data_IF_330169831744
#
_entry.id   IF_330169831744
#
_cell.length_a   1.000
_cell.length_b   1.000
_cell.length_c   1.000
_cell.angle_alpha   90.00
_cell.angle_beta   90.00
_cell.angle_gamma   90.00
#
_symmetry.space_group_name_H-M   'P 1'
#
loop_
_entity.id
_entity.type
_entity.pdbx_description
1 polymer ?
#
# COMPACT_ATOMS: atom_id res chain seq x y z
N UNK A 1 2.91 -8.26 31.01
CA UNK A 1 3.01 -9.91 30.52
C UNK A 1 4.73 -10.26 31.40
N UNK A 2 5.14 -11.22 31.81
CA UNK A 2 5.90 -12.01 32.05
C UNK A 2 6.74 -11.95 30.78
N UNK A 3 8.22 -11.89 30.61
CA UNK A 3 9.14 -11.65 29.34
C UNK A 3 10.31 -12.45 29.61
N UNK A 4 10.29 -13.88 28.68
CA UNK A 4 11.37 -14.93 29.17
C UNK A 4 12.57 -14.32 28.23
N UNK A 5 13.82 -15.23 28.50
CA UNK A 5 15.05 -14.78 27.86
C UNK A 5 15.79 -13.73 27.56
N UNK A 6 15.31 -12.31 28.45
CA UNK A 6 16.27 -11.73 29.14
C UNK A 6 17.36 -11.81 30.16
N UNK A 7 18.53 -11.49 29.40
CA UNK A 7 19.99 -11.82 30.31
C UNK A 7 20.06 -10.34 31.05
N UNK A 8 20.47 -10.50 32.11
CA UNK A 8 20.80 -9.49 32.92
C UNK A 8 22.66 -9.66 33.76
N UNK A 9 23.26 -8.62 33.84
CA UNK A 9 24.39 -8.91 34.53
C UNK A 9 23.79 -7.94 35.82
N UNK A 10 24.99 -8.66 37.41
CA UNK A 10 24.87 -8.31 38.52
C UNK A 10 26.06 -7.81 38.44
N UNK A 11 26.76 -6.33 39.02
CA UNK A 11 28.08 -5.78 39.02
C UNK A 11 27.87 -5.06 40.14
N UNK A 12 29.52 -4.92 41.04
CA UNK A 12 29.79 -4.59 42.13
C UNK A 12 29.49 -2.80 41.69
N UNK A 13 28.69 -1.66 42.67
CA UNK A 13 28.09 -0.67 41.97
C UNK A 13 29.32 0.45 43.37
N UNK A 14 30.31 -0.32 43.85
CA UNK A 14 30.65 0.23 44.69
C UNK A 14 32.20 -0.68 45.18
N UNK A 15 33.55 -0.44 45.17
CA UNK A 15 34.23 -1.62 45.80
C UNK A 15 34.15 -2.09 47.15
N UNK A 16 33.97 -3.28 46.98
CA UNK A 16 33.60 -4.43 47.74
C UNK A 16 35.09 -4.86 48.99
N UNK A 17 35.23 -4.53 50.14
CA UNK A 17 36.24 -4.18 51.28
C UNK A 17 36.12 -5.44 51.94
N UNK A 18 37.57 -6.34 52.59
CA UNK A 18 37.64 -7.62 53.36
C UNK A 18 37.11 -6.38 54.58
N UNK A 19 37.55 -7.18 55.97
CA UNK A 19 37.48 -6.57 57.38
C UNK A 19 38.85 -6.21 57.42
N UNK A 20 39.87 -5.86 56.21
CA UNK A 20 41.21 -5.38 56.55
C UNK A 20 40.96 -4.02 56.24
N UNK A 21 39.69 -3.80 55.08
CA UNK A 21 39.54 -2.43 54.35
C UNK A 21 40.18 -2.91 52.66
N UNK A 22 40.89 -3.99 52.53
CA UNK A 22 41.27 -4.11 51.35
C UNK A 22 40.20 -4.49 50.05
N UNK A 23 40.27 -3.58 48.93
CA UNK A 23 39.57 -3.93 47.87
C UNK A 23 39.67 -5.46 47.89
N UNK A 24 38.56 -5.95 47.31
CA UNK A 24 38.33 -7.51 47.06
C UNK A 24 37.61 -7.76 45.62
N UNK A 25 37.12 -6.94 45.52
CA UNK A 25 35.75 -7.08 44.15
C UNK A 25 36.32 -5.16 44.24
N UNK A 26 36.29 -4.65 42.68
CA UNK A 26 36.74 -3.36 41.84
C UNK A 26 34.92 -3.06 41.86
N UNK A 27 34.82 -1.78 42.18
CA UNK A 27 33.60 -0.97 41.24
C UNK A 27 33.26 -1.59 40.07
N UNK A 28 32.21 -1.96 39.45
CA UNK A 28 32.01 -2.48 37.90
C UNK A 28 32.35 -3.75 37.53
N UNK A 29 32.91 -4.59 38.09
CA UNK A 29 32.89 -5.76 38.15
C UNK A 29 31.43 -6.75 38.22
N UNK A 30 31.46 -7.36 36.92
CA UNK A 30 30.43 -8.63 36.49
C UNK A 30 30.57 -9.46 37.33
N UNK A 31 29.64 -9.91 38.42
CA UNK A 31 29.37 -10.69 38.92
C UNK A 31 28.71 -11.78 38.87
N UNK A 32 27.49 -11.90 38.15
CA UNK A 32 27.14 -12.51 37.91
C UNK A 32 25.87 -12.38 36.85
N UNK A 33 25.76 -13.55 36.18
CA UNK A 33 24.67 -13.52 34.53
C UNK A 33 23.56 -14.00 35.12
N UNK A 34 21.79 -13.73 35.08
CA UNK A 34 20.78 -14.37 35.32
C UNK A 34 19.98 -14.31 33.93
N UNK A 35 19.10 -15.42 33.55
CA UNK A 35 18.29 -15.30 32.19
C UNK A 35 16.97 -14.96 32.76
N UNK A 36 16.17 -14.27 32.43
CA UNK A 36 14.50 -14.41 32.82
C UNK A 36 13.84 -15.93 32.32
N UNK A 37 13.38 -16.38 33.53
CA UNK A 37 12.38 -17.43 33.11
C UNK A 37 11.18 -17.38 32.32
N UNK A 38 9.99 -18.51 32.40
CA UNK A 38 8.73 -18.05 31.35
C UNK A 38 8.04 -17.99 32.35
N UNK A 39 8.10 -17.40 33.80
CA UNK A 39 7.35 -16.49 34.70
C UNK A 39 8.09 -14.98 34.19
N UNK A 40 9.06 -14.58 33.69
CA UNK A 40 10.02 -13.01 33.90
C UNK A 40 10.92 -13.00 35.47
N UNK A 41 10.97 -14.46 35.44
CA UNK A 41 11.58 -14.01 37.15
C UNK A 41 13.33 -14.05 36.73
N UNK A 42 13.75 -13.52 36.85
CA UNK A 42 15.43 -13.24 37.44
C UNK A 42 16.43 -13.47 38.73
N UNK A 43 16.94 -14.60 38.89
CA UNK A 43 17.73 -14.80 40.46
C UNK A 43 18.34 -14.65 40.02
N UNK A 44 19.66 -13.74 40.83
CA UNK A 44 21.02 -13.70 41.09
C UNK A 44 20.77 -14.59 42.52
N UNK A 45 21.41 -15.64 42.33
CA UNK A 45 21.60 -16.78 43.63
C UNK A 45 22.90 -16.83 44.34
N UNK A 46 24.02 -16.45 44.36
CA UNK A 46 25.01 -16.47 44.92
C UNK A 46 24.90 -15.52 45.98
N UNK A 47 25.95 -15.97 47.23
CA UNK A 47 25.72 -15.14 48.19
C UNK A 47 27.10 -14.08 48.48
N UNK A 48 26.37 -12.61 48.37
CA UNK A 48 26.74 -11.87 48.17
C UNK A 48 27.11 -11.20 49.36
N UNK A 49 28.24 -10.27 49.99
CA UNK A 49 28.43 -9.15 51.15
C UNK A 49 26.80 -8.04 51.15
N UNK A 50 27.08 -7.69 52.36
CA UNK A 50 26.08 -6.14 51.74
C UNK A 50 27.28 -4.98 51.17
N UNK A 51 26.51 -4.52 50.38
CA UNK A 51 27.19 -3.38 49.49
C UNK A 51 26.29 -2.71 48.32
N UNK A 52 26.68 -1.80 47.85
CA UNK A 52 26.18 -1.42 46.30
C UNK A 52 26.31 -2.40 45.26
N UNK A 53 25.19 -2.57 44.85
CA UNK A 53 25.16 -3.65 43.43
C UNK A 53 24.18 -2.84 42.33
N UNK A 54 24.12 -2.95 41.12
CA UNK A 54 23.62 -2.47 40.20
C UNK A 54 23.08 -3.57 39.19
N UNK A 55 21.81 -4.17 38.91
CA UNK A 55 21.97 -5.12 37.70
C UNK A 55 20.93 -4.45 36.42
N UNK A 56 22.12 -4.75 35.04
CA UNK A 56 21.69 -4.36 33.85
C UNK A 56 20.99 -5.12 32.90
N UNK A 57 20.89 -5.18 31.94
CA UNK A 57 20.54 -6.14 30.97
C UNK A 57 21.26 -6.35 29.86
N UNK A 58 21.92 -6.98 29.47
CA UNK A 58 22.55 -7.02 28.91
C UNK A 58 22.59 -8.16 27.77
N UNK A 59 21.20 -8.65 26.97
CA UNK A 59 20.46 -9.51 26.10
C UNK A 59 19.04 -9.11 26.30
N UNK A 60 18.86 -8.31 25.28
CA UNK A 60 17.29 -8.07 24.91
C UNK A 60 16.38 -8.89 24.79
N UNK A 61 15.23 -9.08 24.96
CA UNK A 61 14.41 -10.06 24.34
C UNK A 61 13.94 -10.18 22.91
N UNK A 62 13.99 -11.08 21.78
CA UNK A 62 13.62 -10.96 20.85
C UNK A 62 12.30 -9.95 20.57
N UNK A 63 11.74 -9.24 20.04
CA UNK A 63 10.78 -8.07 19.65
C UNK A 63 10.48 -7.09 20.40
N UNK A 64 11.94 -6.64 21.34
CA UNK A 64 12.31 -5.57 22.16
C UNK A 64 13.35 -4.91 21.91
N UNK A 65 12.86 -3.35 22.51
CA UNK A 65 14.16 -2.61 22.51
C UNK A 65 14.90 -2.68 23.07
N UNK A 66 16.50 -1.83 22.72
CA UNK A 66 17.42 -2.12 24.26
C UNK A 66 16.90 -1.08 25.27
N UNK A 67 17.00 -1.24 26.45
CA UNK A 67 16.87 -0.69 27.57
C UNK A 67 17.88 -0.49 28.11
N UNK A 68 18.13 0.78 28.58
CA UNK A 68 19.72 1.07 29.21
C UNK A 68 19.67 1.60 30.64
N UNK A 69 18.00 1.33 31.28
CA UNK A 69 18.18 1.52 32.84
C UNK A 69 18.28 0.35 33.54
N UNK A 70 19.31 0.78 34.45
CA UNK A 70 19.57 -0.09 35.07
C UNK A 70 19.07 -0.26 37.02
N UNK A 71 18.59 -1.13 37.56
CA UNK A 71 17.98 -1.60 38.48
C UNK A 71 19.09 -1.90 39.99
N UNK A 72 19.22 -0.66 40.80
CA UNK A 72 20.44 -0.46 41.75
C UNK A 72 19.56 -1.38 43.47
N UNK A 73 20.68 -1.89 43.42
CA UNK A 73 20.55 -2.33 44.96
C UNK A 73 21.41 -1.92 46.35
N UNK A 74 20.82 -1.66 47.18
CA UNK A 74 21.85 -0.81 48.33
C UNK A 74 21.20 -1.63 49.76
N UNK A 75 22.43 -2.92 49.54
CA UNK A 75 21.72 -4.13 50.13
C UNK A 75 22.14 -3.76 51.95
N UNK A 76 21.77 -4.06 52.96
CA UNK A 76 22.34 -4.10 53.90
C UNK A 76 21.46 -4.87 55.30
N UNK A 77 21.91 -4.74 56.00
CA UNK A 77 21.79 -5.77 57.09
C UNK A 77 20.51 -5.33 58.09
N UNK A 78 19.95 -6.62 57.83
CA UNK A 78 18.04 -6.20 58.25
C UNK A 78 17.61 -6.85 59.28
N UNK A 79 18.95 -7.10 60.86
CA UNK A 79 18.42 -8.18 61.72
C UNK A 79 19.05 -9.26 62.31
N UNK A 80 18.97 -9.20 63.44
CA UNK A 80 19.63 -10.78 63.64
C UNK A 80 18.93 -11.82 63.53
N UNK A 81 17.15 -12.00 62.99
CA UNK A 81 16.33 -12.80 63.02
C UNK A 81 16.26 -13.24 61.51
N UNK A 82 16.90 -12.20 60.26
CA UNK A 82 17.04 -12.26 59.24
C UNK A 82 18.69 -13.02 58.29
N UNK A 83 18.02 -14.90 58.48
CA UNK A 83 19.18 -14.85 57.52
C UNK A 83 19.24 -15.09 56.51
N UNK A 84 18.21 -14.51 55.62
CA UNK A 84 18.73 -14.30 54.27
C UNK A 84 18.09 -12.68 54.07
N UNK A 85 18.61 -11.89 53.63
CA UNK A 85 18.17 -10.02 53.24
C UNK A 85 17.83 -10.82 51.51
N UNK A 86 16.33 -10.83 51.53
CA UNK A 86 15.87 -10.85 49.82
C UNK A 86 15.32 -9.45 49.15
N UNK A 87 15.74 -8.80 48.33
CA UNK A 87 15.90 -7.54 47.45
C UNK A 87 15.24 -8.01 46.14
N UNK A 88 14.25 -7.35 45.90
CA UNK A 88 13.14 -7.28 44.71
C UNK A 88 13.06 -5.96 44.02
N UNK A 89 13.25 -6.68 42.61
CA UNK A 89 12.84 -5.25 42.15
C UNK A 89 12.15 -5.63 40.57
N UNK A 90 11.62 -4.40 39.91
CA UNK A 90 10.70 -4.75 38.62
C UNK A 90 11.72 -4.11 37.46
N UNK A 91 12.02 -4.49 36.54
CA UNK A 91 12.26 -4.07 35.12
C UNK A 91 11.50 -3.97 34.01
N UNK A 92 10.82 -3.17 33.69
CA UNK A 92 10.06 -3.13 31.80
C UNK A 92 10.65 -3.11 30.38
N UNK A 93 10.97 -3.89 29.45
CA UNK A 93 10.83 -3.91 28.67
C UNK A 93 9.57 -3.14 27.63
N UNK A 94 10.44 -2.05 26.68
CA UNK A 94 9.28 -1.98 25.36
C UNK A 94 9.48 -2.52 24.33
N UNK A 95 8.21 -3.02 24.08
CA UNK A 95 8.28 -3.55 22.56
C UNK A 95 8.28 -2.85 21.70
N UNK A 96 9.21 -3.45 20.48
CA UNK A 96 9.01 -3.03 19.15
C UNK A 96 7.32 -2.65 18.52
N UNK A 97 6.83 -1.78 17.94
CA UNK A 97 5.83 -0.82 17.73
C UNK A 97 5.58 -0.53 16.30
N UNK A 98 4.46 -1.47 15.45
CA UNK A 98 4.15 -0.38 13.95
C UNK A 98 3.17 -0.28 13.88
N UNK A 99 2.63 0.64 13.16
CA UNK A 99 1.30 0.89 12.74
C UNK A 99 1.72 0.90 10.78
N UNK A 100 0.38 0.37 10.70
CA UNK A 100 0.13 0.13 9.19
C UNK A 100 -0.74 0.82 8.82
N UNK A 101 -0.88 1.85 7.29
CA UNK A 101 -1.88 2.23 7.43
C UNK A 101 -2.42 2.13 5.69
N UNK A 102 -3.26 2.28 5.53
CA UNK A 102 -3.29 2.02 4.12
C UNK A 102 -4.60 3.38 3.49
N UNK A 103 -3.70 3.84 2.57
CA UNK A 103 -3.97 5.09 1.60
C UNK A 103 -4.20 5.63 0.04
N UNK A 104 -5.35 6.22 -0.60
CA UNK A 104 -5.50 6.33 -1.17
C UNK A 104 -3.95 7.51 -2.07
N UNK A 105 -3.35 6.84 -3.31
CA UNK A 105 -2.17 7.94 -3.38
C UNK A 105 -2.58 9.23 -3.77
N UNK A 106 -3.69 9.77 -3.94
CA UNK A 106 -4.43 10.82 -4.61
C UNK A 106 -4.79 11.82 -3.59
N UNK A 107 -5.37 11.90 -2.67
CA UNK A 107 -6.34 12.22 -1.47
C UNK A 107 -5.40 12.13 -0.29
N UNK A 108 -5.04 10.70 -0.28
CA UNK A 108 -4.44 10.61 1.21
C UNK A 108 -5.40 9.94 1.70
N UNK A 109 -6.80 9.72 1.76
CA UNK A 109 -7.93 8.78 2.66
C UNK A 109 -7.81 7.32 2.55
N UNK A 110 -7.53 7.68 4.35
CA UNK A 110 -7.81 5.74 4.56
C UNK A 110 -8.71 4.74 3.95
N UNK A 111 -7.75 3.53 3.17
CA UNK A 111 -8.89 2.83 2.88
C UNK A 111 -9.40 2.06 3.56
N UNK A 112 -10.56 1.25 2.78
CA UNK A 112 -11.22 0.15 3.59
C UNK A 112 -11.20 -1.44 2.83
N UNK A 113 -10.59 -2.31 3.46
CA UNK A 113 -11.40 -3.86 2.39
C UNK A 113 -10.03 -4.02 1.94
N UNK A 114 -8.88 -2.97 2.03
CA UNK A 114 -7.88 -4.22 1.37
C UNK A 114 -7.46 -5.42 2.40
N UNK A 115 -6.80 -6.45 2.01
CA UNK A 115 -6.13 -7.66 2.43
C UNK A 115 -4.46 -7.61 2.44
N UNK A 116 -3.96 -7.32 3.63
CA UNK A 116 -2.61 -6.89 4.13
C UNK A 116 -2.25 -8.04 4.66
N UNK A 117 -0.96 -8.63 4.38
CA UNK A 117 -0.15 -9.46 5.24
C UNK A 117 1.58 -8.83 5.66
N UNK A 118 1.87 -9.26 6.92
CA UNK A 118 3.51 -8.85 7.23
C UNK A 118 4.09 -10.51 6.73
N UNK A 119 5.06 -10.57 6.13
CA UNK A 119 6.08 -11.93 5.91
C UNK A 119 7.40 -11.37 6.60
N UNK A 120 7.56 -12.19 7.14
CA UNK A 120 9.41 -12.17 7.67
C UNK A 120 10.54 -12.83 6.21
N UNK A 121 11.73 -12.71 6.64
CA UNK A 121 12.81 -13.11 5.92
C UNK A 121 12.60 -14.58 4.89
N UNK A 122 12.06 -15.26 5.50
CA UNK A 122 11.80 -16.48 5.09
C UNK A 122 10.47 -16.97 4.40
N UNK A 123 9.75 -15.77 4.24
CA UNK A 123 8.05 -15.34 3.33
C UNK A 123 7.64 -16.23 4.72
N UNK A 124 7.71 -16.25 5.60
CA UNK A 124 6.61 -16.49 6.69
C UNK A 124 5.73 -15.72 6.83
N UNK A 125 4.21 -16.17 6.76
CA UNK A 125 2.93 -15.08 7.65
C UNK A 125 3.47 -14.94 8.99
N UNK A 126 3.81 -13.38 9.27
CA UNK A 126 3.47 -13.02 10.77
C UNK A 126 2.43 -12.48 11.12
N UNK A 127 1.53 -11.92 10.19
CA UNK A 127 0.36 -11.35 10.65
C UNK A 127 -0.29 -11.25 9.30
N UNK A 128 -2.19 -11.27 9.17
CA UNK A 128 -3.20 -10.87 7.99
C UNK A 128 -3.82 -10.15 8.90
N UNK A 129 -4.49 -9.19 7.84
CA UNK A 129 -5.91 -8.56 7.92
C UNK A 129 -6.51 -7.87 6.99
N UNK A 130 -7.43 -6.77 7.90
CA UNK A 130 -8.41 -6.38 6.46
C UNK A 130 -8.31 -4.69 7.03
N UNK A 131 -7.51 -3.69 6.03
CA UNK A 131 -7.63 -2.46 6.68
C UNK A 131 -8.87 -1.76 6.29
N UNK A 132 -8.85 -0.79 7.48
CA UNK A 132 -10.26 -0.17 8.19
C UNK A 132 -9.57 1.47 8.31
N UNK A 133 -10.65 2.29 7.72
CA UNK A 133 -10.27 3.61 7.29
C UNK A 133 -10.31 4.51 8.39
N UNK A 134 -10.59 3.79 9.98
CA UNK A 134 -10.72 4.43 11.24
C UNK A 134 -9.39 4.32 12.27
N UNK A 135 -8.84 2.94 11.95
CA UNK A 135 -7.81 2.61 12.98
C UNK A 135 -6.81 1.80 12.03
N UNK A 136 -5.31 2.45 12.13
CA UNK A 136 -4.39 1.90 11.80
C UNK A 136 -4.19 0.44 12.54
N UNK A 137 -3.51 -0.34 11.39
CA UNK A 137 -2.96 -1.71 12.19
C UNK A 137 -1.92 -1.71 13.40
N UNK A 138 -2.10 -2.35 14.12
CA UNK A 138 -1.04 -2.72 14.98
C UNK A 138 0.14 -3.44 15.14
N UNK A 139 1.20 -3.97 14.87
CA UNK A 139 1.76 -5.06 15.28
C UNK A 139 2.67 -5.12 16.15
N UNK A 140 3.36 -5.80 17.10
CA UNK A 140 4.38 -5.89 18.83
C UNK A 140 4.96 -6.86 18.22
N UNK A 141 6.09 -6.21 18.81
CA UNK A 141 7.67 -7.32 18.96
C UNK A 141 8.02 -8.14 17.93
N UNK A 142 8.17 -7.24 16.53
CA UNK A 142 8.97 -7.43 15.87
C UNK A 142 10.22 -7.44 15.99
N UNK A 143 11.06 -8.24 15.39
CA UNK A 143 12.80 -8.43 15.88
C UNK A 143 13.05 -6.96 15.18
N UNK A 144 13.91 -6.30 16.77
CA UNK A 144 14.98 -5.55 15.94
C UNK A 144 16.03 -5.88 14.47
N UNK A 145 16.40 -5.25 13.50
CA UNK A 145 17.14 -5.67 13.21
C UNK A 145 16.91 -6.83 11.77
N UNK A 146 16.10 -7.40 12.08
CA UNK A 146 15.46 -7.93 11.01
C UNK A 146 14.46 -7.40 9.73
N UNK A 147 14.38 -7.10 8.36
CA UNK A 147 13.57 -7.05 7.44
C UNK A 147 12.14 -7.86 7.26
N UNK A 148 11.16 -6.93 7.15
CA UNK A 148 9.96 -8.01 7.01
C UNK A 148 9.36 -6.91 5.72
N UNK A 149 8.54 -7.59 5.16
CA UNK A 149 7.46 -7.14 3.99
C UNK A 149 5.97 -7.36 3.71
N UNK A 150 5.81 -6.11 3.55
CA UNK A 150 4.15 -5.70 3.66
C UNK A 150 3.91 -6.00 2.35
N UNK A 151 3.06 -6.62 1.99
CA UNK A 151 2.49 -7.71 0.41
C UNK A 151 0.73 -7.15 1.48
N UNK A 152 0.62 -6.45 -0.61
CA UNK A 152 -0.62 -6.71 -0.14
C UNK A 152 -1.53 -7.99 -1.41
N UNK A 153 -2.58 -8.56 -0.58
CA UNK A 153 -3.21 -9.48 -1.32
C UNK A 153 -4.29 -9.32 -2.02
N UNK A 154 -5.25 -8.86 -1.40
CA UNK A 154 -6.50 -7.65 -2.42
C UNK A 154 -6.29 -6.45 -2.24
N UNK A 155 -6.41 -5.87 -3.12
CA UNK A 155 -6.59 -3.84 -2.85
C UNK A 155 -8.22 -4.13 -2.54
N UNK A 156 -8.95 -3.26 -2.31
CA UNK A 156 -9.77 -2.64 -2.21
C UNK A 156 -10.55 -2.60 -3.25
N UNK A 157 -11.65 -2.54 -3.57
CA UNK A 157 -12.71 -2.54 -5.12
C UNK A 157 -12.41 -0.66 -5.69
N UNK A 158 -12.29 -1.09 -6.97
CA UNK A 158 -11.58 0.44 -7.31
C UNK A 158 -10.26 0.48 -7.46
N UNK A 159 -9.43 -0.22 -6.99
CA UNK A 159 -7.95 0.17 -6.80
C UNK A 159 -7.19 -0.69 -7.52
N UNK A 160 -5.98 -0.54 -7.54
CA UNK A 160 -4.82 -1.68 -8.28
C UNK A 160 -4.57 -2.31 -7.65
N UNK A 161 -3.80 -3.06 -7.49
CA UNK A 161 -3.15 -4.43 -6.14
C UNK A 161 -1.67 -3.18 -6.12
N UNK A 162 -0.87 -2.91 -4.81
CA UNK A 162 0.06 -2.15 -4.48
C UNK A 162 1.27 -3.20 -4.53
N UNK A 163 2.50 -2.42 -4.99
CA UNK A 163 3.92 -3.34 -5.01
C UNK A 163 4.39 -3.77 -3.40
N UNK A 164 4.86 -4.74 -3.15
CA UNK A 164 5.24 -4.98 -1.74
C UNK A 164 6.02 -4.39 -1.38
N UNK A 165 6.07 -3.57 -0.21
CA UNK A 165 6.73 -2.63 0.79
C UNK A 165 8.34 -3.81 1.44
N UNK A 166 9.03 -3.27 1.87
CA UNK A 166 10.19 -3.82 2.63
C UNK A 166 10.76 -2.57 3.49
N UNK A 167 10.29 -3.14 4.58
CA UNK A 167 10.82 -2.31 5.77
C UNK A 167 11.54 -2.71 6.99
N UNK A 168 12.62 -2.75 7.93
CA UNK A 168 13.74 -2.86 8.55
C UNK A 168 13.19 -2.45 10.15
N UNK A 169 13.38 -2.82 10.76
CA UNK A 169 12.57 -2.78 12.61
C UNK A 169 13.77 -2.09 13.40
N UNK A 170 13.96 -0.57 13.42
CA UNK A 170 14.71 0.05 13.95
C UNK A 170 14.90 -0.22 15.62
N UNK A 171 15.88 -0.34 16.54
CA UNK A 171 15.86 -0.22 18.21
C UNK A 171 15.33 0.85 18.45
N UNK A 172 13.99 1.17 18.46
CA UNK A 172 13.77 2.55 19.35
C UNK A 172 12.02 1.71 20.10
N UNK A 173 12.05 2.76 20.92
CA UNK A 173 10.45 2.92 21.81
C UNK A 173 9.80 3.51 21.09
N UNK A 174 10.17 4.37 20.09
CA UNK A 174 8.76 5.19 19.47
C UNK A 174 8.52 4.11 18.42
N UNK A 175 7.06 4.44 18.69
CA UNK A 175 5.99 4.03 16.76
C UNK A 175 6.62 4.28 15.62
N UNK A 176 7.09 3.35 14.98
CA UNK A 176 7.46 2.76 13.32
C UNK A 176 5.97 2.96 12.79
N UNK A 177 6.44 3.35 11.68
CA UNK A 177 5.07 3.68 10.45
C UNK A 177 5.26 3.22 9.24
N UNK A 178 4.58 2.04 8.66
CA UNK A 178 4.67 1.84 7.45
C UNK A 178 3.47 2.30 6.66
N UNK A 179 3.43 3.12 5.74
CA UNK A 179 2.21 3.52 4.91
C UNK A 179 2.50 2.76 3.57
N UNK A 180 1.19 2.12 2.90
CA UNK A 180 0.85 1.54 1.36
C UNK A 180 -0.23 2.14 0.80
N UNK A 181 0.19 2.61 -0.28
CA UNK A 181 -0.49 3.49 -1.33
C UNK A 181 -1.17 2.92 -2.16
N UNK A 182 -2.65 2.78 -2.36
CA UNK A 182 -3.02 2.71 -3.86
C UNK A 182 -3.28 3.15 -4.85
N UNK A 183 -3.22 3.12 -6.57
CA UNK A 183 -3.66 4.24 -7.65
C UNK A 183 -5.26 3.65 -8.03
N UNK A 184 -5.37 4.03 -8.58
CA UNK A 184 -6.83 3.44 -9.12
C UNK A 184 -6.76 3.83 -10.88
N UNK A 185 -6.83 2.73 -11.43
CA UNK A 185 -7.23 2.41 -12.61
C UNK A 185 -7.24 3.46 -13.35
N UNK A 186 -6.96 3.49 -14.65
CA UNK A 186 -7.70 4.89 -15.35
C UNK A 186 -8.42 4.55 -16.62
N UNK A 187 -9.05 5.07 -17.74
CA UNK A 187 -9.81 4.43 -18.28
C UNK A 187 -9.45 5.18 -20.19
N UNK A 188 -9.28 4.50 -21.15
CA UNK A 188 -8.93 4.66 -22.72
C UNK A 188 -10.05 4.66 -23.74
N UNK A 189 -10.59 5.48 -24.29
CA UNK A 189 -11.53 5.27 -24.95
C UNK A 189 -11.00 5.43 -26.82
N UNK A 190 -11.31 4.57 -27.40
CA UNK A 190 -10.61 5.08 -28.75
C UNK A 190 -11.84 4.13 -29.84
N UNK A 191 -12.16 5.30 -30.64
CA UNK A 191 -12.87 5.42 -32.07
C UNK A 191 -12.05 4.97 -33.34
N UNK A 192 -12.40 3.79 -34.00
CA UNK A 192 -11.61 3.89 -35.28
C UNK A 192 -12.94 4.26 -36.41
N UNK A 193 -13.03 5.03 -37.33
CA UNK A 193 -13.88 5.66 -38.04
C UNK A 193 -13.42 6.06 -39.58
N UNK A 194 -14.13 5.06 -40.37
CA UNK A 194 -14.38 4.79 -41.52
C UNK A 194 -15.41 5.52 -42.49
N UNK A 195 -15.22 5.50 -43.69
CA UNK A 195 -16.61 5.62 -44.75
C UNK A 195 -15.99 5.06 -45.77
N UNK A 196 -17.19 4.82 -46.66
CA UNK A 196 -17.04 4.32 -48.20
C UNK A 196 -16.48 5.67 -49.11
N UNK A 197 -15.78 5.11 -49.71
CA UNK A 197 -15.05 6.14 -51.27
C UNK A 197 -15.43 5.41 -52.14
N UNK A 198 -14.81 6.19 -53.83
CA UNK A 198 -15.21 5.79 -54.77
C UNK A 198 -13.85 5.16 -55.25
N UNK A 199 -13.52 3.74 -55.57
CA UNK A 199 -11.98 3.50 -55.93
C UNK A 199 -12.29 3.60 -57.59
N UNK A 200 -13.51 2.88 -58.85
CA UNK A 200 -12.21 2.59 -59.87
C UNK A 200 -14.60 2.59 -60.28
N UNK A 201 -14.66 2.89 -61.92
CA UNK A 201 -15.88 2.65 -62.46
C UNK A 201 -15.55 1.08 -63.07
N UNK A 202 -16.53 0.39 -63.24
CA UNK A 202 -16.41 -0.91 -64.50
C UNK A 202 -17.70 -0.17 -65.29
N UNK A 203 -17.32 -0.43 -66.56
CA UNK A 203 -18.15 -0.27 -67.97
C UNK A 203 -18.94 -1.84 -68.31
N UNK A 204 -20.00 -1.33 -68.31
CA UNK A 204 -21.21 -3.24 -68.67
C UNK A 204 -21.13 -2.31 -70.11
N UNK A 205 -21.15 -3.57 -70.87
CA UNK A 205 -21.03 -3.19 -72.40
C UNK A 205 -22.40 -4.27 -72.39
N UNK A 206 -23.68 -3.20 -72.87
CA UNK A 206 -24.74 -3.46 -72.89
C UNK A 206 -25.55 -2.82 -73.93
N UNK A 207 -26.77 -3.12 -74.37
CA UNK A 207 -27.90 -2.25 -75.45
C UNK A 207 -27.30 -0.56 -75.25
N UNK A 208 -26.54 -0.10 -74.24
CA UNK A 208 -26.46 0.97 -73.59
C UNK A 208 -25.20 0.78 -72.48
N UNK A 209 -24.32 2.01 -72.52
CA UNK A 209 -23.25 1.92 -71.53
C UNK A 209 -23.47 2.22 -70.19
N UNK A 210 -23.27 1.33 -69.21
CA UNK A 210 -24.16 1.72 -68.23
C UNK A 210 -22.50 1.89 -67.04
N UNK A 211 -22.51 2.57 -65.87
CA UNK A 211 -21.22 2.55 -65.37
C UNK A 211 -21.38 2.23 -63.94
N UNK A 212 -20.92 1.43 -63.45
CA UNK A 212 -21.12 0.84 -62.12
C UNK A 212 -19.78 1.55 -61.35
N UNK A 213 -20.21 2.22 -60.44
CA UNK A 213 -18.99 2.94 -59.48
C UNK A 213 -18.86 1.92 -58.19
N UNK A 214 -17.79 1.39 -57.94
CA UNK A 214 -17.48 0.52 -56.87
C UNK A 214 -16.93 1.46 -55.53
N UNK A 215 -17.06 1.30 -54.67
CA UNK A 215 -17.29 1.30 -53.33
C UNK A 215 -15.89 0.91 -52.78
N UNK A 216 -15.39 1.68 -51.45
CA UNK A 216 -14.55 0.41 -50.64
C UNK A 216 -14.63 1.41 -49.37
N UNK A 217 -14.21 0.82 -48.14
CA UNK A 217 -14.09 1.82 -46.78
C UNK A 217 -12.58 1.39 -46.51
N UNK A 218 -12.72 3.05 -46.65
CA UNK A 218 -10.90 3.43 -46.13
C UNK A 218 -11.75 4.39 -44.74
N UNK A 219 -9.73 4.63 -44.03
CA UNK A 219 -10.26 5.60 -42.78
C UNK A 219 -10.70 6.80 -43.14
N UNK A 220 -11.54 7.46 -42.22
CA UNK A 220 -12.37 8.86 -42.14
C UNK A 220 -11.19 9.51 -40.94
N UNK A 221 -10.38 10.93 -41.70
CA UNK A 221 -9.83 11.67 -41.00
C UNK A 221 -10.65 12.85 -40.77
N UNK A 222 -10.65 13.84 -39.65
CA UNK A 222 -11.13 14.94 -39.48
C UNK A 222 -12.72 14.78 -38.96
N UNK A 223 -12.94 13.52 -38.66
CA UNK A 223 -14.41 13.63 -37.89
C UNK A 223 -13.67 13.92 -36.51
N UNK A 224 -15.21 14.81 -35.75
CA UNK A 224 -15.27 15.17 -34.21
C UNK A 224 -16.09 14.99 -33.98
N UNK A 225 -15.98 13.94 -32.41
CA UNK A 225 -16.59 13.58 -31.35
C UNK A 225 -16.56 14.19 -30.08
N UNK A 226 -17.73 14.40 -29.74
CA UNK A 226 -17.66 14.85 -28.09
C UNK A 226 -18.13 13.82 -27.44
N UNK A 227 -17.40 13.87 -26.19
CA UNK A 227 -16.96 13.00 -25.00
C UNK A 227 -18.19 13.04 -24.09
N UNK A 228 -18.70 12.42 -23.61
CA UNK A 228 -19.91 13.32 -22.51
C UNK A 228 -19.90 12.03 -21.04
N UNK A 229 -20.11 12.51 -20.34
CA UNK A 229 -20.00 11.36 -18.96
C UNK A 229 -21.63 10.80 -18.99
N UNK A 230 -22.07 10.30 -18.84
CA UNK A 230 -23.19 8.98 -18.91
C UNK A 230 -23.70 9.00 -17.66
N UNK A 231 -23.45 9.48 -16.19
CA UNK A 231 -23.50 8.81 -14.88
C UNK A 231 -22.93 9.91 -14.15
N UNK A 232 -22.67 10.19 -12.93
CA UNK A 232 -22.01 11.02 -12.04
C UNK A 232 -20.77 9.58 -12.17
N UNK A 233 -19.78 10.65 -12.43
CA UNK A 233 -18.26 9.70 -11.61
C UNK A 233 -17.84 9.91 -10.81
N UNK A 234 -17.43 9.61 -9.71
CA UNK A 234 -16.64 9.68 -8.71
C UNK A 234 -15.46 8.96 -8.00
N UNK A 235 -15.36 9.11 -7.26
CA UNK A 235 -13.71 9.06 -6.95
C UNK A 235 -14.26 7.78 -6.52
N UNK A 236 -13.00 6.68 -6.26
CA UNK A 236 -13.24 5.51 -5.32
C UNK A 236 -12.62 5.26 -4.01
N UNK A 237 -12.26 6.43 -3.36
CA UNK A 237 -11.56 7.07 -1.84
C UNK A 237 -13.17 6.75 -0.68
N UNK A 238 -14.22 6.72 -1.24
CA UNK A 238 -15.23 6.76 -0.30
C UNK A 238 -15.95 8.26 -0.18
N UNK A 239 -14.83 9.19 -0.38
CA UNK A 239 -14.99 10.18 -0.17
C UNK A 239 -16.05 10.86 -1.11
N UNK A 240 -17.27 10.54 -2.37
CA UNK A 240 -17.82 11.14 -3.19
C UNK A 240 -17.41 12.15 -3.53
N UNK A 241 -16.17 11.96 -4.16
CA UNK A 241 -15.63 13.63 -5.16
C UNK A 241 -16.32 12.93 -6.30
N UNK A 242 -17.08 14.36 -6.77
CA UNK A 242 -17.35 14.23 -8.25
C UNK A 242 -16.57 14.79 -8.94
N UNK A 243 -15.90 13.60 -10.11
CA UNK A 243 -15.14 14.54 -11.09
C UNK A 243 -15.94 15.09 -11.82
N UNK A 244 -17.02 14.28 -12.49
CA UNK A 244 -18.23 14.74 -13.96
C UNK A 244 -19.45 14.24 -13.34
N UNK A 245 -20.55 15.27 -13.79
CA UNK A 245 -21.20 15.14 -13.35
C UNK A 245 -22.27 14.41 -14.95
N UNK A 246 -23.55 13.54 -14.43
CA UNK A 246 -24.33 12.94 -15.78
C UNK A 246 -24.45 14.05 -16.47
N UNK A 247 -24.19 13.63 -18.22
CA UNK A 247 -24.30 15.37 -19.07
C UNK A 247 -23.05 15.91 -19.34
N UNK A 248 -22.32 15.41 -18.20
CA UNK A 248 -21.09 16.83 -18.84
C UNK A 248 -20.18 16.71 -19.69
N UNK A 249 -20.16 17.51 -20.93
CA UNK A 249 -18.98 17.52 -21.74
C UNK A 249 -17.40 17.27 -20.91
N UNK A 250 -17.09 15.77 -21.21
CA UNK A 250 -15.63 15.65 -20.69
C UNK A 250 -14.63 16.37 -21.51
N UNK A 251 -14.50 16.08 -23.21
CA UNK A 251 -13.39 16.05 -24.01
C UNK A 251 -14.15 16.57 -25.71
N UNK A 252 -13.38 17.24 -26.49
CA UNK A 252 -13.49 17.14 -27.86
C UNK A 252 -12.30 16.22 -28.39
N UNK A 253 -12.86 14.76 -29.42
CA UNK A 253 -11.34 14.64 -29.80
C UNK A 253 -11.94 14.27 -31.21
N UNK A 254 -10.89 14.18 -32.37
CA UNK A 254 -11.04 14.60 -33.81
C UNK A 254 -10.26 13.07 -34.05
N UNK A 255 -10.60 12.65 -35.26
CA UNK A 255 -9.86 11.45 -35.84
C UNK A 255 -8.80 12.00 -36.77
N UNK A 256 -7.50 11.26 -36.54
CA UNK A 256 -6.12 11.28 -37.35
C UNK A 256 -6.31 10.53 -38.81
N UNK A 257 -5.44 10.82 -39.43
CA UNK A 257 -4.99 10.35 -41.27
C UNK A 257 -5.53 8.69 -40.94
N UNK A 258 -5.03 7.91 -39.96
CA UNK A 258 -5.85 6.36 -39.69
C UNK A 258 -6.76 6.54 -39.72
N UNK A 259 -7.93 7.32 -39.57
CA UNK A 259 -9.51 7.79 -38.78
C UNK A 259 -9.54 7.22 -37.07
N UNK A 260 -8.11 7.68 -36.59
CA UNK A 260 -8.23 6.97 -35.06
C UNK A 260 -8.58 8.26 -34.13
N UNK A 261 -9.26 8.28 -33.63
CA UNK A 261 -9.76 9.27 -32.23
C UNK A 261 -9.65 8.68 -31.25
N UNK A 262 -8.83 9.26 -29.88
CA UNK A 262 -8.21 8.80 -29.13
C UNK A 262 -8.53 9.83 -27.99
N UNK A 263 -8.97 9.18 -26.53
CA UNK A 263 -8.96 9.93 -25.43
C UNK A 263 -8.02 8.84 -24.21
N UNK A 264 -7.21 9.47 -23.47
CA UNK A 264 -6.65 8.40 -22.19
C UNK A 264 -6.78 8.96 -21.19
N UNK A 265 -6.27 8.55 -19.73
CA UNK A 265 -6.18 9.19 -18.54
C UNK A 265 -7.86 9.69 -17.77
N UNK A 266 -9.02 9.00 -18.22
CA UNK A 266 -10.16 8.84 -18.10
C UNK A 266 -10.29 8.21 -16.60
N UNK A 267 -11.17 8.78 -16.03
CA UNK A 267 -11.31 8.55 -14.45
C UNK A 267 -12.30 7.20 -15.07
N UNK A 268 -12.33 6.15 -14.24
CA UNK A 268 -13.58 5.21 -13.96
C UNK A 268 -14.70 5.14 -14.16
N UNK A 269 -15.67 4.67 -15.18
CA UNK A 269 -17.16 5.50 -15.63
C UNK A 269 -17.64 5.09 -17.05
N UNK A 270 -19.14 5.19 -16.94
CA UNK A 270 -19.64 5.22 -17.88
C UNK A 270 -19.97 6.95 -18.55
N UNK A 271 -19.43 6.14 -20.41
CA UNK A 271 -19.35 7.62 -21.22
C UNK A 271 -20.27 7.43 -22.37
N UNK A 272 -20.77 8.35 -22.94
CA UNK A 272 -20.90 8.37 -24.55
C UNK A 272 -20.14 9.54 -25.04
N UNK A 273 -20.87 9.03 -26.46
CA UNK A 273 -19.85 10.12 -27.79
C UNK A 273 -20.89 10.18 -28.50
N UNK A 274 -20.86 11.49 -29.12
CA UNK A 274 -21.78 12.02 -30.22
C UNK A 274 -20.94 12.60 -31.12
N UNK A 275 -21.32 12.47 -32.40
CA UNK A 275 -20.48 13.18 -33.32
C UNK A 275 -20.86 14.00 -33.55
N UNK A 276 -20.01 15.27 -33.89
CA UNK A 276 -20.54 16.58 -33.76
C UNK A 276 -20.15 17.21 -34.92
N UNK A 277 -19.00 16.68 -35.84
CA UNK A 277 -18.54 17.27 -37.25
C UNK A 277 -18.17 16.35 -37.81
N UNK A 278 -18.97 15.36 -39.22
CA UNK A 278 -17.89 14.87 -40.19
C UNK A 278 -17.30 15.99 -41.30
N UNK A 279 -16.79 15.41 -42.20
CA UNK A 279 -15.94 15.45 -43.79
C UNK A 279 -16.54 15.63 -44.55
N UNK A 280 -17.07 16.71 -45.91
CA UNK A 280 -17.69 16.96 -46.86
C UNK A 280 -17.89 15.14 -47.71
N UNK A 281 -19.35 15.40 -48.15
CA UNK A 281 -19.02 13.69 -48.89
C UNK A 281 -19.67 12.70 -47.67
N UNK A 282 -19.96 13.28 -46.47
CA UNK A 282 -20.83 12.14 -45.90
C UNK A 282 -21.68 12.66 -44.99
N UNK A 283 -22.90 11.89 -44.28
CA UNK A 283 -23.09 12.11 -43.58
C UNK A 283 -23.34 11.79 -42.15
N UNK A 284 -23.61 13.04 -41.26
CA UNK A 284 -23.30 13.38 -40.03
C UNK A 284 -24.29 12.11 -39.53
N UNK A 285 -23.73 11.09 -38.68
CA UNK A 285 -24.33 10.53 -37.60
C UNK A 285 -24.02 10.87 -36.23
N UNK A 286 -25.13 11.81 -35.64
CA UNK A 286 -25.53 12.09 -34.45
C UNK A 286 -25.41 11.26 -33.17
N UNK A 287 -26.21 9.65 -33.56
CA UNK A 287 -26.79 8.79 -32.60
C UNK A 287 -25.62 8.25 -31.52
N UNK A 288 -25.35 8.86 -30.37
CA UNK A 288 -24.52 8.58 -29.05
C UNK A 288 -24.13 6.82 -29.31
N UNK A 289 -22.69 6.62 -29.30
CA UNK A 289 -22.14 5.87 -28.78
C UNK A 289 -21.58 5.35 -27.33
N UNK A 290 -22.06 4.33 -26.97
CA UNK A 290 -21.71 4.29 -25.52
C UNK A 290 -20.11 3.75 -25.14
N UNK A 291 -19.44 3.64 -24.33
CA UNK A 291 -18.46 3.55 -23.95
C UNK A 291 -18.55 3.21 -22.21
N UNK A 292 -18.23 2.02 -21.87
CA UNK A 292 -17.81 1.14 -20.68
C UNK A 292 -16.68 1.37 -20.16
N UNK A 293 -16.17 2.11 -19.32
CA UNK A 293 -14.40 1.89 -18.58
C UNK A 293 -14.92 1.78 -16.88
N UNK A 294 -15.95 0.80 -17.13
CA UNK A 294 -16.32 0.15 -15.14
C UNK A 294 -14.63 -0.72 -14.84
N UNK A 295 -14.77 -0.82 -13.64
CA UNK A 295 -13.51 -1.45 -13.17
C UNK A 295 -13.76 -2.35 -13.07
N UNK A 296 -12.65 -3.58 -13.85
CA UNK A 296 -12.33 -5.08 -13.58
C UNK A 296 -11.60 -5.88 -13.16
N UNK A 297 -10.42 -5.41 -12.30
CA UNK A 297 -10.00 -5.67 -11.38
C UNK A 297 -8.61 -4.72 -11.15
N UNK A 298 -8.30 -5.59 -9.94
CA UNK A 298 -7.32 -5.21 -9.07
C UNK A 298 -5.64 -5.39 -10.61
N UNK A 299 -5.43 -5.62 -10.96
CA UNK A 299 -4.13 -6.16 -12.05
C UNK A 299 -4.38 -4.73 -13.32
N UNK A 300 -5.93 -5.15 -13.32
CA UNK A 300 -5.73 -3.79 -15.19
C UNK A 300 -5.58 -2.29 -14.57
N UNK A 301 -4.42 -2.12 -15.72
CA UNK A 301 -4.10 -0.99 -14.72
C UNK A 301 -4.59 0.08 -15.61
N UNK A 302 -5.17 -0.27 -17.21
CA UNK A 302 -5.98 0.51 -17.97
C UNK A 302 -7.25 0.36 -18.90
N UNK A 303 -8.44 0.50 -18.83
CA UNK A 303 -9.19 -0.05 -19.15
C UNK A 303 -10.07 0.46 -20.40
N UNK A 304 -9.97 -0.39 -21.49
CA UNK A 304 -10.30 0.20 -22.81
C UNK A 304 -11.41 -0.28 -23.00
N UNK A 305 -12.54 0.69 -23.91
CA UNK A 305 -13.45 0.96 -25.04
C UNK A 305 -12.85 1.12 -26.45
N UNK A 306 -13.30 0.03 -27.40
CA UNK A 306 -12.72 0.37 -28.79
C UNK A 306 -14.03 0.04 -29.37
N UNK A 307 -14.56 1.23 -30.43
CA UNK A 307 -15.40 1.08 -31.26
C UNK A 307 -14.78 1.24 -32.13
N UNK A 308 -15.59 1.08 -33.36
CA UNK A 308 -15.55 0.62 -35.23
C UNK A 308 -16.62 1.68 -35.16
N UNK A 309 -16.58 2.94 -36.43
CA UNK A 309 -17.48 3.58 -36.22
C UNK A 309 -17.90 4.21 -37.76
N UNK A 310 -18.75 3.73 -38.84
CA UNK A 310 -18.68 4.31 -40.61
C UNK A 310 -19.90 5.06 -40.67
N UNK A 311 -19.42 6.27 -41.12
CA UNK A 311 -20.46 7.29 -41.65
C UNK A 311 -20.61 6.55 -43.31
N UNK A 312 -22.29 7.05 -43.90
CA UNK A 312 -22.39 6.78 -45.25
C UNK A 312 -21.99 8.00 -46.05
N UNK A 313 -21.96 7.79 -47.05
CA UNK A 313 -21.46 8.93 -48.45
C UNK A 313 -22.77 9.37 -48.37
N UNK A 314 -22.87 10.75 -48.34
CA UNK A 314 -23.98 11.54 -49.09
C UNK A 314 -24.00 10.99 -50.29
N UNK A 315 -25.34 10.16 -50.71
CA UNK A 315 -25.91 9.76 -52.30
C UNK A 315 -25.94 11.19 -53.10
N UNK A 316 -25.65 11.21 -54.40
CA UNK A 316 -27.17 11.99 -55.39
C UNK A 316 -27.69 11.21 -56.16
N UNK A 317 -28.96 11.03 -56.38
CA UNK A 317 -30.47 10.91 -57.18
C UNK A 317 -30.85 11.99 -58.04
#
# INVERSE_FOLDING_TARGET
TPIAGAVFGLYADEDIKNADGRVIIEKGTLLEKAISDENGKIAFVKDYPFAKYVARELVKPAGYVTNEEAVNFDTKYQGQDVKAAVYNSEYKNTPTTFEFTKTDITSGAELTGATLTVLDKDGNVVDTWTSDAKEAHVIKRLVVGETYTLREEFAPYGYLKATDIQFTVEDTGKVQHVEMKDEVPTGSIVINKDGEFVTDTTLMKGYWYDFIFNFFKDSLAGVTFDVYAKEDIVSADGLDTVYHKAGDKVATIVTNDKGIARIDDLPLGKYYLVETKTIDGFVLDDTPIEADLSYIDQNTKVVFAGMDVTNERQKVQ
#
